data_IF_555469279685
#
_entry.id   IF_555469279685
#
_cell.length_a   1.000
_cell.length_b   1.000
_cell.length_c   1.000
_cell.angle_alpha   90.00
_cell.angle_beta   90.00
_cell.angle_gamma   90.00
#
_symmetry.space_group_name_H-M   'P 1'
#
loop_
_entity.id
_entity.type
_entity.pdbx_description
1 polymer ?
#
# COMPACT_ATOMS: atom_id res chain seq x y z
N UNK A 1 11.11 -16.02 13.44
CA UNK A 1 10.67 -15.12 13.02
C UNK A 1 9.41 -14.55 12.89
N UNK A 2 8.54 -15.18 13.83
CA UNK A 2 7.09 -14.30 14.51
C UNK A 2 7.39 -13.99 15.48
N UNK A 3 8.40 -14.22 16.13
CA UNK A 3 8.94 -13.48 17.59
C UNK A 3 9.42 -12.26 17.06
N UNK A 4 9.95 -11.42 16.26
CA UNK A 4 9.86 -10.51 15.84
C UNK A 4 8.40 -9.27 15.92
N UNK A 5 7.59 -10.03 15.53
CA UNK A 5 6.54 -8.95 15.00
C UNK A 5 5.84 -9.49 17.02
N UNK A 6 6.08 -10.09 17.74
CA UNK A 6 5.33 -10.55 18.80
C UNK A 6 6.18 -9.75 19.72
N UNK A 7 7.09 -8.59 19.52
CA UNK A 7 7.76 -7.95 19.64
C UNK A 7 7.15 -6.28 20.09
N UNK A 8 6.36 -6.08 18.95
CA UNK A 8 5.65 -4.78 18.48
C UNK A 8 4.26 -4.56 18.92
N UNK A 9 3.78 -3.68 19.68
CA UNK A 9 2.13 -3.71 20.19
C UNK A 9 1.49 -2.92 18.25
N UNK A 10 0.46 -3.56 18.36
CA UNK A 10 -0.46 -2.99 17.12
C UNK A 10 -0.13 -1.10 16.93
N UNK A 11 -0.16 -0.77 18.62
CA UNK A 11 0.06 0.39 18.29
C UNK A 11 1.04 1.71 17.71
N UNK A 12 2.26 0.82 17.93
CA UNK A 12 3.40 1.32 17.37
C UNK A 12 3.40 0.75 15.98
N UNK A 13 2.76 0.52 15.25
CA UNK A 13 2.54 -0.13 13.73
C UNK A 13 2.34 0.52 13.13
N UNK A 14 2.47 1.69 12.13
CA UNK A 14 1.94 2.46 11.33
C UNK A 14 1.00 2.22 10.32
N UNK A 15 1.21 1.32 9.40
CA UNK A 15 0.31 0.51 8.51
C UNK A 15 0.56 -0.95 8.50
N UNK A 16 -0.18 -1.97 7.84
CA UNK A 16 -0.11 -3.48 7.84
C UNK A 16 -0.72 -3.57 6.45
N UNK A 17 0.11 -4.08 5.26
CA UNK A 17 -0.51 -4.91 4.08
C UNK A 17 -0.66 -5.87 4.26
N UNK A 18 -1.76 -6.63 3.99
CA UNK A 18 -2.37 -8.05 4.23
C UNK A 18 -2.87 -8.99 2.70
N UNK A 19 -2.77 -10.08 2.62
CA UNK A 19 -3.69 -10.83 1.48
C UNK A 19 -5.23 -10.97 2.41
N UNK A 20 -6.68 -10.32 1.05
CA UNK A 20 -7.19 -10.90 1.26
C UNK A 20 -8.09 -12.04 1.52
N UNK A 21 -7.16 -13.13 1.21
CA UNK A 21 -7.67 -13.93 1.07
C UNK A 21 -7.35 -14.47 2.29
N UNK A 22 -8.51 -15.16 3.19
CA UNK A 22 -8.34 -15.67 4.88
C UNK A 22 -7.24 -17.12 4.67
N UNK A 23 -7.44 -17.31 4.20
CA UNK A 23 -6.06 -18.72 3.85
C UNK A 23 -5.15 -18.58 3.38
N UNK A 24 -4.72 -17.89 3.25
CA UNK A 24 -2.99 -17.10 2.55
C UNK A 24 -2.50 -16.86 4.29
N UNK A 25 -3.12 -15.93 4.55
CA UNK A 25 -2.07 -15.18 5.58
C UNK A 25 -1.07 -14.31 5.54
N UNK A 26 -0.91 -13.74 4.58
CA UNK A 26 0.07 -13.21 4.48
C UNK A 26 -0.04 -11.66 4.61
N UNK A 27 1.19 -11.19 5.81
CA UNK A 27 0.59 -9.90 6.32
C UNK A 27 2.23 -9.33 6.59
N UNK A 28 1.80 -8.38 5.96
CA UNK A 28 3.25 -7.22 6.21
C UNK A 28 3.15 -6.47 7.20
N UNK A 29 3.74 -5.90 8.46
CA UNK A 29 3.61 -4.75 8.82
C UNK A 29 5.11 -3.65 9.11
N UNK A 30 4.28 -2.28 9.22
CA UNK A 30 5.38 -1.39 9.03
C UNK A 30 5.39 -0.67 10.00
N UNK A 31 6.32 -0.37 11.31
CA UNK A 31 6.72 0.30 12.31
C UNK A 31 6.41 2.27 11.60
N UNK A 32 7.35 2.32 10.56
CA UNK A 32 7.28 3.80 9.76
C UNK A 32 6.95 3.89 8.35
N UNK A 33 6.48 5.21 7.64
CA UNK A 33 6.10 5.31 6.62
C UNK A 33 7.45 5.95 6.18
N UNK A 34 7.95 5.57 5.34
CA UNK A 34 9.10 5.86 4.48
C UNK A 34 9.08 7.10 3.65
N UNK A 35 8.72 8.50 3.80
CA UNK A 35 8.18 9.56 2.73
C UNK A 35 9.54 9.29 1.59
N UNK A 36 10.72 9.20 2.43
CA UNK A 36 11.91 9.36 1.16
C UNK A 36 11.88 7.98 0.56
N UNK A 37 11.17 6.92 0.48
CA UNK A 37 11.64 6.15 -0.06
C UNK A 37 10.17 6.01 -1.75
N UNK A 38 10.52 6.59 -2.65
CA UNK A 38 9.31 6.89 -3.64
C UNK A 38 8.30 5.36 -4.10
N UNK A 39 9.33 4.40 -4.19
CA UNK A 39 9.21 2.93 -4.26
C UNK A 39 7.77 2.63 -3.33
N UNK A 40 8.11 2.98 -2.47
CA UNK A 40 6.62 2.63 -0.97
C UNK A 40 6.00 3.62 -1.37
N UNK A 41 6.49 4.28 -1.37
CA UNK A 41 5.15 5.43 -1.09
C UNK A 41 4.50 5.40 -2.59
N UNK A 42 4.71 4.89 -3.92
CA UNK A 42 3.69 4.77 -4.53
C UNK A 42 3.23 3.48 -4.67
N UNK A 43 3.55 2.27 -3.60
CA UNK A 43 3.51 0.96 -3.93
C UNK A 43 1.93 0.87 -2.69
N UNK A 44 2.50 1.48 -1.32
CA UNK A 44 1.44 1.87 -0.46
C UNK A 44 0.46 2.47 -1.31
N UNK A 45 0.62 4.15 -1.96
CA UNK A 45 -0.86 4.53 -2.44
C UNK A 45 -1.69 4.07 -3.39
N UNK A 46 -1.03 3.06 -3.89
CA UNK A 46 -1.90 2.14 -4.76
C UNK A 46 -2.34 0.92 -4.33
N UNK A 47 -2.12 0.80 -3.54
CA UNK A 47 -2.93 0.03 -2.43
C UNK A 47 -4.29 0.23 -1.36
N UNK A 48 -3.86 1.86 -0.97
CA UNK A 48 -4.65 2.30 -0.60
C UNK A 48 -5.90 2.54 -1.71
N UNK A 49 -5.31 3.77 -3.04
CA UNK A 49 -6.47 3.69 -3.89
C UNK A 49 -7.74 2.88 -4.19
N UNK A 50 -6.47 1.57 -5.04
CA UNK A 50 -7.87 0.77 -4.90
C UNK A 50 -8.64 0.28 -4.20
N UNK A 51 -8.32 0.34 -2.74
CA UNK A 51 -8.97 -0.08 -1.73
C UNK A 51 -10.52 0.73 -1.53
N UNK A 52 -10.06 2.09 -1.05
CA UNK A 52 -11.08 2.98 -1.61
C UNK A 52 -11.56 3.70 -2.24
N UNK A 53 -11.24 3.16 -3.50
CA UNK A 53 -12.42 3.63 -5.06
C UNK A 53 -12.09 2.47 -6.15
N UNK A 54 -13.50 2.69 -6.20
CA UNK A 54 -13.71 1.46 -7.24
C UNK A 54 -13.40 2.00 -8.91
N UNK A 55 -13.55 3.07 -8.81
CA UNK A 55 -13.09 3.88 -10.39
C UNK A 55 -11.38 3.50 -10.03
N UNK A 56 -10.25 4.13 -9.47
CA UNK A 56 -9.09 3.77 -9.62
C UNK A 56 -8.52 2.37 -9.39
N UNK A 57 -9.73 1.30 -9.16
CA UNK A 57 -9.46 -0.17 -8.75
C UNK A 57 -9.43 -0.67 -10.63
N UNK A 58 -10.14 0.07 -11.03
CA UNK A 58 -10.77 -0.20 -12.25
C UNK A 58 -9.86 0.19 -13.15
N UNK A 59 -8.90 1.65 -12.93
CA UNK A 59 -7.88 1.77 -13.94
C UNK A 59 -6.45 1.57 -13.54
N UNK A 60 -6.34 1.26 -12.41
CA UNK A 60 -4.90 1.27 -11.87
C UNK A 60 -4.67 -0.93 -11.52
N UNK A 61 -3.13 -0.69 -12.21
CA UNK A 61 -2.77 -1.83 -11.33
C UNK A 61 -2.98 -2.38 -10.11
N UNK A 62 -4.08 -3.33 -9.80
CA UNK A 62 -3.79 -3.90 -8.63
C UNK A 62 -3.17 -4.17 -8.10
N UNK A 63 -2.45 -3.97 -6.48
CA UNK A 63 -0.96 -5.09 -6.07
C UNK A 63 -1.55 -6.23 -5.59
N UNK A 64 -1.50 -7.11 -5.79
CA UNK A 64 -1.67 -8.89 -5.59
C UNK A 64 -0.98 -9.23 -4.52
N UNK A 65 -1.60 -10.18 -4.39
CA UNK A 65 -0.17 -11.02 -3.03
C UNK A 65 0.67 -12.09 -3.50
N UNK A 66 1.75 -12.13 -3.69
CA UNK A 66 2.83 -13.57 -4.43
C UNK A 66 2.79 -14.63 -4.28
N UNK A 67 2.21 -14.33 -3.05
CA UNK A 67 1.54 -16.04 -2.90
C UNK A 67 0.33 -16.83 -3.24
N UNK A 68 -0.71 -16.00 -3.46
CA UNK A 68 -2.05 -16.81 -3.78
C UNK A 68 -2.41 -15.96 -4.68
N UNK A 69 -2.12 -14.85 -5.27
CA UNK A 69 -2.55 -13.68 -6.40
C UNK A 69 -4.10 -13.38 -5.94
N UNK A 70 -4.68 -13.19 -4.44
CA UNK A 70 -5.48 -12.48 -4.22
C UNK A 70 -4.94 -10.80 -3.86
N UNK A 71 -6.00 -10.00 -3.98
CA UNK A 71 -6.05 -8.91 -3.98
C UNK A 71 -5.28 -8.10 -2.11
N UNK A 72 -4.50 -7.36 -2.52
CA UNK A 72 -3.76 -7.17 -1.49
C UNK A 72 -4.42 -5.68 -0.50
N UNK A 73 -4.77 -6.08 0.58
CA UNK A 73 -5.29 -4.28 1.65
C UNK A 73 -4.18 -3.85 2.40
N UNK A 74 -5.01 -2.59 2.41
CA UNK A 74 -4.04 -1.83 3.88
C UNK A 74 -4.64 -1.60 5.21
N UNK A 75 -4.37 -1.56 6.24
CA UNK A 75 -5.14 -1.08 7.30
C UNK A 75 -3.98 -0.15 7.97
N UNK A 76 -4.43 1.08 8.26
CA UNK A 76 -3.40 2.15 8.59
C UNK A 76 -4.10 2.22 10.27
N UNK A 77 -2.96 2.42 10.72
CA UNK A 77 -2.87 2.15 12.75
C UNK A 77 -2.53 4.16 12.38
N UNK A 78 -2.10 4.50 11.99
CA UNK A 78 -1.27 6.55 12.00
C UNK A 78 -2.25 7.22 11.39
N UNK A 79 -2.84 7.98 12.05
CA UNK A 79 -4.06 8.86 11.75
C UNK A 79 -3.59 9.87 10.80
N UNK A 80 -1.76 10.41 10.86
CA UNK A 80 -1.27 11.26 10.40
C UNK A 80 -0.63 10.82 9.06
N UNK A 81 -0.50 9.50 8.51
CA UNK A 81 -0.48 8.94 7.34
C UNK A 81 -1.65 8.49 6.63
N UNK A 82 -3.02 8.19 7.33
CA UNK A 82 -4.28 8.19 6.79
C UNK A 82 -4.58 9.78 6.08
N UNK A 83 -3.93 10.86 6.89
CA UNK A 83 -4.61 12.17 6.51
C UNK A 83 -3.69 12.28 5.29
N UNK A 84 -2.38 11.94 5.18
CA UNK A 84 -1.42 12.10 4.00
C UNK A 84 -1.81 11.44 2.62
N UNK A 85 -2.28 10.41 2.66
CA UNK A 85 -2.36 9.26 1.84
C UNK A 85 -3.56 9.91 1.48
N UNK A 86 -4.63 10.01 1.97
CA UNK A 86 -5.89 10.70 1.39
C UNK A 86 -5.88 12.14 0.62
N UNK A 87 -4.79 12.85 1.39
CA UNK A 87 -4.63 13.87 0.56
C UNK A 87 -3.55 14.23 -0.82
N UNK A 88 -2.96 13.00 -0.68
CA UNK A 88 -1.66 12.99 -1.62
C UNK A 88 -1.74 11.91 -2.75
N UNK A 89 -2.29 11.19 -2.02
CA UNK A 89 -2.30 9.58 -3.13
C UNK A 89 -3.05 10.09 -4.30
N UNK A 90 -3.46 10.66 -4.74
CA UNK A 90 -4.10 11.42 -6.34
C UNK A 90 -2.61 11.91 -7.04
N UNK A 91 -2.12 12.55 -6.35
CA UNK A 91 -0.43 13.19 -6.69
C UNK A 91 0.52 12.14 -6.67
N UNK A 92 0.51 11.09 -5.93
CA UNK A 92 1.41 9.99 -6.04
C UNK A 92 0.93 9.52 -7.47
N UNK A 93 0.20 8.56 -7.81
CA UNK A 93 -0.49 8.07 -8.59
C UNK A 93 0.04 8.81 -9.91
N UNK A 94 -0.48 10.37 -9.72
CA UNK A 94 -0.84 11.05 -11.00
C UNK A 94 0.67 10.87 -11.50
N UNK A 95 1.62 10.93 -10.59
CA UNK A 95 3.45 11.05 -10.52
C UNK A 95 3.42 9.27 -11.73
N UNK A 96 3.45 8.79 -11.35
CA UNK A 96 3.81 7.28 -11.54
C UNK A 96 2.86 7.03 -12.78
N UNK A 97 2.14 7.31 -12.94
CA UNK A 97 1.59 7.14 -14.09
C UNK A 97 1.98 8.07 -15.36
N UNK A 98 2.48 9.04 -15.44
CA UNK A 98 3.18 9.95 -15.75
C UNK A 98 4.41 9.03 -16.18
N UNK A 99 5.28 9.15 -15.32
CA UNK A 99 6.64 8.13 -15.53
C UNK A 99 6.60 6.92 -16.38
N UNK A 100 5.05 5.97 -16.36
CA UNK A 100 4.87 4.95 -17.30
C UNK A 100 4.93 5.63 -18.11
N UNK A 101 4.21 6.69 -18.73
CA UNK A 101 3.68 6.92 -19.80
C UNK A 101 5.27 7.51 -20.65
N UNK A 102 6.25 8.16 -20.08
CA UNK A 102 7.11 8.54 -20.69
C UNK A 102 7.97 7.52 -20.71
N UNK A 103 7.97 6.30 -20.23
CA UNK A 103 8.67 5.18 -20.16
C UNK A 103 8.28 4.42 -21.93
N UNK A 104 6.86 4.75 -21.86
CA UNK A 104 6.16 3.79 -23.06
C UNK A 104 6.54 4.70 -24.45
N UNK A 105 6.87 6.42 -24.14
CA UNK A 105 7.19 6.89 -25.70
C UNK A 105 8.58 7.37 -25.80
N UNK A 106 9.26 7.08 -24.83
CA UNK A 106 10.51 6.37 -25.12
C UNK A 106 10.94 5.84 -26.12
#
# INVERSE_FOLDING_TARGET
METIYAAYDDDEIDYEIYCSNKDCGVRQKFIDFDIGNEDEMIYTALVYATQVSQLMKMILPVPMCKKCNSELYIKINNRELEEFLREHCHDIIKRFLFQQMMNLGA
#
